data_IF_747022773065
#
_entry.id   IF_747022773065
#
_cell.length_a   1.000
_cell.length_b   1.000
_cell.length_c   1.000
_cell.angle_alpha   90.00
_cell.angle_beta   90.00
_cell.angle_gamma   90.00
#
_symmetry.space_group_name_H-M   'P 1'
#
loop_
_entity.id
_entity.type
_entity.pdbx_description
1 polymer ?
#
# COMPACT_ATOMS: atom_id res chain seq x y z
N UNK A 1 52.29 -39.11 -60.88
CA UNK A 1 51.92 -40.11 -59.21
C UNK A 1 50.76 -38.50 -58.38
N UNK A 2 49.88 -38.93 -57.43
CA UNK A 2 48.53 -39.17 -58.71
C UNK A 2 47.22 -38.42 -57.28
N UNK A 3 45.84 -38.88 -58.53
CA UNK A 3 44.88 -38.65 -57.88
C UNK A 3 43.97 -37.12 -57.37
N UNK A 4 43.20 -37.26 -58.61
CA UNK A 4 41.76 -36.83 -58.42
C UNK A 4 41.04 -37.64 -57.17
N UNK A 5 40.07 -36.56 -56.42
CA UNK A 5 38.53 -36.99 -55.91
C UNK A 5 37.96 -35.92 -56.04
N UNK A 6 36.92 -35.52 -56.39
CA UNK A 6 35.60 -35.52 -57.01
C UNK A 6 34.58 -35.56 -55.68
N UNK A 7 33.88 -34.54 -55.59
CA UNK A 7 32.53 -34.46 -55.46
C UNK A 7 31.86 -34.49 -54.30
N UNK A 8 30.99 -33.11 -53.72
CA UNK A 8 30.08 -32.80 -54.27
C UNK A 8 29.85 -31.76 -53.33
N UNK A 9 29.43 -29.51 -53.48
CA UNK A 9 28.14 -29.83 -54.23
C UNK A 9 26.78 -29.76 -53.68
N UNK A 10 26.82 -29.07 -52.70
CA UNK A 10 25.35 -28.40 -52.33
C UNK A 10 25.21 -27.38 -51.24
N UNK A 11 25.01 -26.23 -51.87
CA UNK A 11 24.69 -24.97 -50.83
C UNK A 11 25.11 -23.68 -51.41
N UNK A 12 25.25 -23.34 -52.87
CA UNK A 12 24.85 -21.92 -53.18
C UNK A 12 23.50 -21.83 -53.55
N UNK A 13 22.47 -21.22 -52.83
CA UNK A 13 21.22 -20.98 -52.79
C UNK A 13 20.56 -20.07 -51.68
N UNK A 14 21.24 -19.42 -50.86
CA UNK A 14 21.02 -18.43 -49.84
C UNK A 14 21.48 -17.11 -49.33
N UNK A 15 21.95 -16.26 -50.25
CA UNK A 15 22.72 -14.72 -50.00
C UNK A 15 22.28 -13.65 -50.67
N UNK A 16 21.20 -13.89 -50.92
CA UNK A 16 20.94 -12.70 -52.33
C UNK A 16 18.98 -12.80 -52.29
N UNK A 17 18.66 -12.85 -51.40
CA UNK A 17 17.05 -13.02 -51.70
C UNK A 17 16.75 -12.05 -50.42
N UNK A 18 17.52 -11.69 -49.36
CA UNK A 18 16.43 -10.96 -48.45
C UNK A 18 17.17 -9.71 -47.77
N UNK A 19 17.88 -9.14 -49.47
CA UNK A 19 18.10 -7.29 -48.91
C UNK A 19 17.03 -6.58 -49.95
N UNK A 20 16.00 -7.38 -50.23
CA UNK A 20 15.10 -6.17 -51.02
C UNK A 20 13.23 -7.28 -50.26
N UNK A 21 12.87 -7.22 -49.17
CA UNK A 21 12.01 -7.38 -48.40
C UNK A 21 11.97 -6.50 -46.99
N UNK A 22 12.66 -5.28 -47.22
CA UNK A 22 13.13 -4.83 -45.87
C UNK A 22 12.25 -3.42 -45.65
N UNK A 23 10.94 -3.12 -46.53
CA UNK A 23 10.40 -2.38 -46.54
C UNK A 23 8.88 -1.92 -46.89
N UNK A 24 8.46 -3.26 -46.69
CA UNK A 24 6.66 -3.12 -46.47
C UNK A 24 6.02 -3.86 -45.47
N UNK A 25 6.98 -4.79 -44.77
CA UNK A 25 6.79 -5.57 -43.14
C UNK A 25 6.14 -5.24 -42.37
N UNK A 26 6.65 -3.33 -41.86
CA UNK A 26 6.74 -2.64 -40.51
C UNK A 26 5.09 -2.20 -40.30
N UNK A 27 3.79 -3.21 -40.47
CA UNK A 27 2.62 -2.72 -40.04
C UNK A 27 1.96 -3.43 -39.44
N UNK A 28 2.25 -5.47 -39.58
CA UNK A 28 1.12 -6.24 -39.53
C UNK A 28 1.86 -7.64 -39.05
N UNK A 29 2.56 -7.65 -37.79
CA UNK A 29 2.56 -8.88 -36.67
C UNK A 29 3.17 -8.06 -35.71
N UNK A 30 2.97 -7.16 -35.01
CA UNK A 30 2.64 -7.33 -33.49
C UNK A 30 1.50 -8.16 -32.89
N UNK A 31 1.27 -9.43 -32.89
CA UNK A 31 0.73 -9.93 -32.21
C UNK A 31 1.24 -10.56 -30.67
N UNK A 32 0.04 -10.05 -30.15
CA UNK A 32 0.36 -10.18 -28.35
C UNK A 32 0.41 -11.44 -27.74
N UNK A 33 0.19 -12.46 -28.58
CA UNK A 33 -0.17 -13.57 -27.73
C UNK A 33 0.52 -14.31 -27.27
N UNK A 34 2.02 -14.34 -27.27
CA UNK A 34 3.23 -15.15 -27.02
C UNK A 34 4.09 -14.78 -26.00
N UNK A 35 4.26 -14.64 -24.80
CA UNK A 35 4.97 -13.77 -23.32
C UNK A 35 6.36 -14.90 -24.08
N UNK A 36 7.67 -13.59 -24.40
CA UNK A 36 8.91 -14.15 -24.63
C UNK A 36 9.30 -15.04 -23.39
N UNK A 37 8.70 -14.92 -22.46
CA UNK A 37 9.19 -16.00 -21.07
C UNK A 37 7.51 -16.82 -20.94
N UNK A 38 7.85 -18.16 -20.80
CA UNK A 38 6.66 -18.92 -20.42
C UNK A 38 7.14 -19.42 -18.90
N UNK A 39 6.04 -18.19 -18.35
CA UNK A 39 5.79 -18.29 -16.87
C UNK A 39 5.00 -19.79 -16.49
N UNK A 40 4.24 -20.05 -17.28
CA UNK A 40 3.29 -21.53 -16.88
C UNK A 40 4.42 -22.87 -16.81
N UNK A 41 5.93 -22.42 -17.19
CA UNK A 41 6.94 -23.37 -17.26
C UNK A 41 8.38 -23.08 -16.20
N UNK A 42 8.11 -22.01 -15.34
CA UNK A 42 8.88 -20.92 -14.93
C UNK A 42 8.99 -22.46 -13.22
N UNK A 43 10.39 -22.96 -12.81
CA UNK A 43 10.53 -23.47 -12.01
C UNK A 43 10.78 -22.18 -10.88
N UNK A 44 9.07 -22.32 -10.10
CA UNK A 44 9.03 -21.92 -8.69
C UNK A 44 10.06 -22.87 -7.96
N UNK A 45 11.32 -23.06 -7.35
CA UNK A 45 11.36 -23.73 -6.30
C UNK A 45 10.73 -24.62 -5.76
N UNK A 46 10.74 -25.92 -6.41
CA UNK A 46 9.96 -27.03 -6.23
C UNK A 46 10.05 -27.37 -4.95
N UNK A 47 9.06 -27.64 -3.57
CA UNK A 47 8.90 -27.85 -2.67
C UNK A 47 9.12 -26.89 -1.68
N UNK A 48 9.03 -25.36 -1.43
CA UNK A 48 8.55 -24.60 -0.87
C UNK A 48 7.22 -24.78 0.03
N UNK A 49 7.33 -24.36 1.04
CA UNK A 49 6.19 -24.56 1.97
C UNK A 49 5.06 -23.03 1.51
N UNK A 50 4.14 -23.50 1.27
CA UNK A 50 3.20 -22.57 1.10
C UNK A 50 2.66 -20.85 2.03
N UNK A 51 3.21 -20.24 2.33
CA UNK A 51 3.29 -18.74 3.42
C UNK A 51 1.50 -18.72 3.81
N UNK A 52 1.38 -19.05 4.75
CA UNK A 52 0.15 -18.06 4.91
C UNK A 52 0.33 -17.05 6.17
N UNK A 53 -0.19 -16.05 5.91
CA UNK A 53 0.08 -14.20 6.98
C UNK A 53 -1.11 -14.59 8.00
N UNK A 54 -0.95 -14.16 9.08
CA UNK A 54 -1.83 -13.53 10.26
C UNK A 54 -1.41 -12.58 10.29
N UNK A 55 -2.72 -11.66 9.46
CA UNK A 55 -2.57 -10.38 9.49
C UNK A 55 -3.15 -9.38 10.09
N UNK A 56 -3.75 -10.14 12.04
CA UNK A 56 -3.83 -9.25 13.04
C UNK A 56 -2.19 -8.84 13.53
N UNK A 57 -2.50 -7.63 14.13
CA UNK A 57 -1.29 -7.08 14.52
C UNK A 57 -1.00 -7.72 16.13
N UNK A 58 0.04 -7.98 16.05
CA UNK A 58 0.48 -8.05 17.40
C UNK A 58 1.36 -7.40 18.04
N UNK A 59 2.11 -6.45 17.58
CA UNK A 59 2.87 -5.71 18.47
C UNK A 59 4.37 -5.84 19.07
N UNK A 60 4.90 -7.65 19.16
CA UNK A 60 5.68 -7.59 19.86
C UNK A 60 6.66 -8.69 18.65
N UNK A 61 7.94 -9.07 18.98
CA UNK A 61 8.85 -9.36 17.45
C UNK A 61 8.02 -10.19 16.97
N UNK A 62 8.45 -9.77 15.77
CA UNK A 62 8.14 -10.37 14.14
C UNK A 62 7.91 -11.80 14.31
N UNK A 63 7.08 -12.40 13.66
CA UNK A 63 6.55 -14.04 14.28
C UNK A 63 6.63 -14.42 12.49
N UNK A 64 6.74 -14.13 11.71
CA UNK A 64 6.54 -14.26 9.99
C UNK A 64 7.51 -14.78 9.27
N UNK A 65 8.04 -15.54 8.41
CA UNK A 65 9.49 -15.28 7.41
C UNK A 65 9.44 -14.33 6.82
N UNK A 66 10.98 -13.99 6.61
CA UNK A 66 11.89 -13.07 6.22
C UNK A 66 12.72 -14.03 4.94
N UNK A 67 12.50 -14.72 4.47
CA UNK A 67 13.03 -15.94 4.11
C UNK A 67 13.71 -15.48 2.15
N UNK A 68 12.80 -14.55 2.07
CA UNK A 68 12.93 -14.19 0.26
C UNK A 68 11.85 -14.95 -0.27
N UNK A 69 10.92 -15.76 0.14
CA UNK A 69 10.18 -16.66 -0.62
C UNK A 69 8.91 -15.51 -1.16
N UNK A 70 9.51 -16.36 -2.85
CA UNK A 70 8.48 -15.04 -3.66
C UNK A 70 7.01 -15.86 -3.60
N UNK A 71 6.10 -14.77 -3.54
CA UNK A 71 4.60 -15.23 -3.18
C UNK A 71 3.91 -14.82 -3.87
N UNK A 72 4.00 -14.03 -5.01
CA UNK A 72 2.92 -13.76 -6.21
C UNK A 72 3.84 -12.50 -6.99
N UNK A 73 3.42 -12.56 -8.13
CA UNK A 73 3.67 -11.44 -9.19
C UNK A 73 2.37 -10.57 -9.76
N UNK A 74 2.52 -9.63 -9.82
CA UNK A 74 1.63 -8.33 -10.33
C UNK A 74 2.05 -7.64 -11.43
N UNK A 75 0.94 -7.94 -12.23
CA UNK A 75 1.04 -6.95 -13.74
C UNK A 75 0.55 -5.75 -13.33
N UNK A 76 1.23 -4.15 -13.19
CA UNK A 76 1.17 -2.94 -13.43
C UNK A 76 1.97 -2.30 -13.94
N UNK A 77 1.73 -0.94 -14.51
CA UNK A 77 2.37 0.19 -15.00
C UNK A 77 2.96 0.79 -13.87
N UNK A 78 2.93 0.84 -12.48
CA UNK A 78 3.04 1.71 -11.67
C UNK A 78 2.97 0.74 -10.54
N UNK A 79 3.43 1.39 -9.00
CA UNK A 79 4.00 0.71 -8.05
C UNK A 79 2.90 1.17 -6.73
N UNK A 80 2.35 -0.53 -5.99
CA UNK A 80 1.39 0.09 -5.15
C UNK A 80 1.52 -0.79 -3.60
N UNK A 81 0.48 -0.44 -2.81
CA UNK A 81 0.66 -1.07 -1.91
C UNK A 81 -1.00 -2.16 -1.95
N UNK A 82 -0.07 -3.68 -2.13
CA UNK A 82 -0.94 -4.47 -2.30
C UNK A 82 -1.97 -5.08 -1.00
N UNK A 83 -3.15 -4.45 -0.57
CA UNK A 83 -3.62 -4.17 0.10
C UNK A 83 -4.24 -6.07 0.27
N UNK A 84 -4.55 -6.83 1.38
CA UNK A 84 -4.95 -7.80 1.88
C UNK A 84 -6.47 -7.51 2.66
N UNK A 85 -6.14 -6.93 3.98
CA UNK A 85 -7.06 -6.54 4.60
C UNK A 85 -6.83 -5.31 5.19
N UNK A 86 -8.06 -4.88 5.94
CA UNK A 86 -7.94 -3.43 6.75
C UNK A 86 -8.24 -3.50 8.30
N UNK A 87 -7.47 -2.83 8.98
CA UNK A 87 -7.95 -2.92 10.69
C UNK A 87 -8.15 -1.80 10.71
N UNK A 88 -9.63 -1.46 10.83
CA UNK A 88 -10.49 -0.07 11.35
C UNK A 88 -11.20 -0.03 12.43
N UNK A 89 -10.98 -0.91 13.56
CA UNK A 89 -11.58 -0.61 15.01
C UNK A 89 -10.08 -0.77 15.55
N UNK A 90 -10.11 -0.23 17.13
CA UNK A 90 -9.37 0.01 17.57
C UNK A 90 -9.50 -0.49 19.05
N UNK A 91 -9.26 -1.53 19.95
CA UNK A 91 -10.05 -2.31 20.88
C UNK A 91 -9.34 -1.75 22.09
N UNK A 92 -8.23 -0.30 22.08
CA UNK A 92 -8.01 0.23 23.72
C UNK A 92 -6.27 -0.69 23.57
N UNK A 93 -6.18 -1.49 22.71
CA UNK A 93 -4.53 -2.12 22.88
C UNK A 93 -4.00 -2.25 21.22
N UNK A 94 -4.17 -2.57 20.43
CA UNK A 94 -4.49 -2.57 19.06
C UNK A 94 -5.35 -2.64 18.21
N UNK A 95 -5.31 -2.82 16.79
CA UNK A 95 -6.05 -2.99 15.53
C UNK A 95 -6.30 -3.86 15.14
N UNK A 96 -8.02 -4.39 15.07
CA UNK A 96 -8.57 -5.63 14.46
C UNK A 96 -9.76 -5.22 13.48
N UNK A 97 -9.96 -5.95 12.88
CA UNK A 97 -11.11 -5.90 11.58
C UNK A 97 -12.55 -5.76 12.74
N UNK A 98 -13.37 -4.55 12.16
CA UNK A 98 -14.73 -4.54 12.87
C UNK A 98 -15.51 -5.89 12.25
N UNK A 99 -15.36 -6.78 13.18
CA UNK A 99 -16.36 -7.82 12.58
C UNK A 99 -17.72 -8.16 13.22
N UNK A 100 -18.11 -7.58 14.26
CA UNK A 100 -19.31 -7.15 15.02
C UNK A 100 -20.56 -6.27 14.53
N UNK A 101 -20.37 -5.47 13.33
CA UNK A 101 -21.10 -4.94 12.20
C UNK A 101 -21.61 -5.32 10.75
N UNK A 102 -21.39 -7.09 11.07
CA UNK A 102 -21.50 -7.28 9.29
C UNK A 102 -22.85 -7.20 8.66
N UNK A 103 -23.97 -7.12 9.17
CA UNK A 103 -25.39 -7.07 8.52
C UNK A 103 -25.84 -5.82 7.61
N UNK A 104 -25.49 -4.66 8.01
CA UNK A 104 -25.93 -3.28 7.80
C UNK A 104 -25.26 -2.31 6.85
N UNK A 105 -24.00 -2.26 7.19
CA UNK A 105 -23.30 -0.97 6.87
C UNK A 105 -22.33 -1.72 5.73
N UNK A 106 -23.12 -1.04 4.19
CA UNK A 106 -21.65 -1.03 3.29
C UNK A 106 -20.16 -0.47 3.65
N UNK A 107 -19.11 -1.15 3.05
CA UNK A 107 -17.91 -0.41 3.06
C UNK A 107 -17.72 0.60 2.73
N UNK A 108 -17.06 1.77 2.95
CA UNK A 108 -17.08 2.80 2.78
C UNK A 108 -15.78 3.54 1.93
N UNK A 109 -15.80 2.65 1.04
CA UNK A 109 -14.65 2.82 0.21
C UNK A 109 -14.63 3.52 -0.57
N UNK A 110 -14.97 4.06 -1.37
CA UNK A 110 -15.35 4.88 -2.62
C UNK A 110 -15.69 6.06 -1.88
N UNK A 111 -15.37 7.37 -2.67
CA UNK A 111 -15.94 8.28 -2.63
C UNK A 111 -17.20 8.71 -2.72
N UNK A 112 -17.91 8.02 -3.21
CA UNK A 112 -19.02 8.17 -3.55
C UNK A 112 -20.09 7.17 -2.70
N UNK A 113 -19.51 6.43 -2.07
CA UNK A 113 -20.05 5.85 -0.66
C UNK A 113 -20.17 6.13 0.39
N UNK A 114 -19.06 7.55 0.82
CA UNK A 114 -19.29 7.87 1.78
C UNK A 114 -20.14 9.66 1.57
N UNK A 115 -19.49 9.82 0.64
CA UNK A 115 -20.12 11.43 0.67
C UNK A 115 -21.21 11.35 -0.29
N UNK A 116 -21.95 10.16 -0.92
CA UNK A 116 -23.42 10.04 -1.57
C UNK A 116 -22.98 10.42 -3.47
N UNK A 117 -23.37 9.25 -4.02
CA UNK A 117 -23.17 9.34 -5.52
C UNK A 117 -23.55 10.26 -6.40
N UNK A 118 -24.92 11.21 -6.06
CA UNK A 118 -25.26 12.25 -6.08
C UNK A 118 -24.20 13.65 -5.91
N UNK A 119 -23.57 13.68 -4.86
CA UNK A 119 -22.39 14.66 -4.47
C UNK A 119 -21.22 14.11 -5.34
N UNK A 120 -20.76 13.02 -5.65
CA UNK A 120 -19.32 12.86 -6.38
C UNK A 120 -20.06 12.14 -7.14
N UNK A 121 -19.55 12.45 -8.59
CA UNK A 121 -19.66 11.77 -9.86
C UNK A 121 -18.90 10.39 -9.72
N UNK A 122 -18.72 10.04 -10.98
CA UNK A 122 -17.75 8.55 -10.86
C UNK A 122 -16.46 8.75 -10.27
N UNK A 123 -15.75 7.90 -10.08
CA UNK A 123 -14.68 7.42 -9.51
C UNK A 123 -13.38 8.38 -10.52
N UNK A 124 -12.61 9.34 -9.90
CA UNK A 124 -11.21 9.89 -11.09
C UNK A 124 -11.30 8.77 -11.85
N UNK A 125 -11.34 9.12 -12.94
CA UNK A 125 -10.68 7.76 -14.04
C UNK A 125 -9.24 7.51 -13.90
N UNK A 126 -8.66 8.75 -14.07
CA UNK A 126 -7.02 8.28 -13.82
C UNK A 126 -6.59 7.12 -12.85
N UNK A 127 -7.22 7.08 -11.60
CA UNK A 127 -7.03 6.44 -10.64
C UNK A 127 -7.55 5.14 -10.61
N UNK A 128 -8.36 4.80 -11.91
CA UNK A 128 -8.83 3.39 -12.08
C UNK A 128 -8.09 2.76 -12.62
N UNK A 129 -7.70 1.47 -12.59
CA UNK A 129 -6.42 0.49 -12.78
C UNK A 129 -6.57 -0.83 -12.77
N UNK A 130 -6.74 -1.43 -13.80
CA UNK A 130 -6.96 -3.37 -14.00
C UNK A 130 -5.03 -3.80 -13.17
N UNK A 131 -5.34 -4.57 -12.64
CA UNK A 131 -4.24 -5.10 -11.96
C UNK A 131 -4.46 -6.30 -12.05
N UNK A 132 -3.10 -7.03 -12.76
CA UNK A 132 -3.74 -8.58 -12.64
C UNK A 132 -2.35 -9.20 -11.60
N UNK A 133 -2.80 -10.36 -10.84
CA UNK A 133 -2.24 -11.14 -10.33
C UNK A 133 -2.12 -12.69 -10.45
N UNK A 134 -0.89 -13.02 -10.25
CA UNK A 134 -0.51 -14.40 -10.52
C UNK A 134 0.15 -15.16 -9.19
N UNK A 135 -0.75 -15.85 -8.30
CA UNK A 135 -0.18 -16.24 -7.09
C UNK A 135 0.94 -17.57 -7.30
N UNK A 136 1.90 -17.30 -6.58
CA UNK A 136 2.77 -18.51 -6.22
C UNK A 136 3.18 -18.82 -4.86
N UNK A 137 4.10 -18.77 -4.18
CA UNK A 137 4.28 -19.38 -2.72
C UNK A 137 3.01 -18.67 -1.43
N UNK A 138 1.93 -17.89 -1.93
CA UNK A 138 0.85 -17.74 -0.99
C UNK A 138 0.12 -18.10 -1.03
N UNK A 139 -0.82 -18.66 0.04
CA UNK A 139 -1.96 -19.16 0.46
C UNK A 139 -2.72 -18.17 1.13
N UNK A 140 -3.99 -17.48 0.93
CA UNK A 140 -4.79 -16.91 1.03
C UNK A 140 -6.40 -17.05 0.91
N UNK A 141 -7.47 -16.98 1.98
CA UNK A 141 -8.56 -16.95 2.31
C UNK A 141 -8.90 -15.39 1.50
N UNK A 142 -8.18 -14.53 1.44
CA UNK A 142 -8.64 -12.58 1.42
C UNK A 142 -8.25 -12.43 -0.15
N UNK A 143 -8.42 -11.55 -0.80
CA UNK A 143 -8.35 -11.11 -1.85
C UNK A 143 -7.00 -10.54 -2.06
N UNK A 144 -6.26 -10.27 -2.91
CA UNK A 144 -5.30 -9.02 -2.64
C UNK A 144 -5.24 -7.87 -3.65
N UNK A 145 -5.63 -6.76 -3.59
CA UNK A 145 -5.94 -5.57 -4.53
C UNK A 145 -5.20 -4.06 -4.08
N UNK A 146 -4.60 -3.36 -5.21
CA UNK A 146 -4.46 -1.77 -4.99
C UNK A 146 -6.06 -1.62 -4.37
N UNK A 147 -5.86 -0.45 -3.48
CA UNK A 147 -6.79 0.20 -3.00
C UNK A 147 -8.42 -0.47 -2.79
N UNK A 148 -9.23 0.29 -3.24
CA UNK A 148 -11.06 -0.02 -3.30
C UNK A 148 -11.28 -1.34 -4.66
N UNK A 149 -11.47 -2.49 -4.60
CA UNK A 149 -11.88 -3.11 -5.74
C UNK A 149 -13.09 -2.64 -6.12
N UNK A 150 -13.28 -2.44 -7.80
CA UNK A 150 -14.72 -2.23 -8.09
C UNK A 150 -14.61 -3.59 -9.16
N UNK A 151 -14.26 -4.56 -9.53
CA UNK A 151 -14.43 -5.60 -10.05
C UNK A 151 -13.32 -6.34 -10.01
N UNK A 152 -13.94 -7.82 -10.46
CA UNK A 152 -13.12 -9.07 -10.17
C UNK A 152 -13.19 -9.57 -11.59
N UNK A 153 -11.85 -10.20 -12.44
CA UNK A 153 -12.69 -11.50 -13.31
C UNK A 153 -11.02 -12.61 -12.65
N UNK A 154 -11.60 -13.72 -13.55
CA UNK A 154 -10.62 -14.87 -12.97
C UNK A 154 -10.85 -15.89 -11.63
N UNK A 155 -11.65 -15.06 -10.98
CA UNK A 155 -12.27 -16.01 -9.42
C UNK A 155 -13.58 -15.82 -9.36
N UNK A 156 -14.03 -17.21 -9.06
CA UNK A 156 -15.61 -17.28 -8.26
C UNK A 156 -15.66 -16.85 -7.10
N UNK A 157 -16.77 -16.64 -6.93
CA UNK A 157 -16.96 -16.12 -5.22
C UNK A 157 -16.48 -15.36 -4.60
N UNK A 158 -15.75 -14.11 -5.04
CA UNK A 158 -15.93 -13.03 -4.61
C UNK A 158 -16.46 -12.51 -3.99
N UNK A 159 -16.21 -11.90 -2.17
CA UNK A 159 -17.62 -11.32 -1.65
C UNK A 159 -16.74 -10.73 -1.06
N UNK A 160 -18.07 -9.21 -0.46
CA UNK A 160 -17.58 -8.06 0.47
C UNK A 160 -17.43 -8.58 1.67
N UNK A 161 -16.11 -8.72 2.49
CA UNK A 161 -15.65 -8.48 3.95
C UNK A 161 -16.25 -7.11 4.58
N UNK A 162 -16.21 -7.45 6.23
CA UNK A 162 -15.84 -6.52 7.12
C UNK A 162 -14.79 -5.44 6.32
N UNK A 163 -15.14 -4.34 6.76
CA UNK A 163 -13.99 -3.02 6.22
C UNK A 163 -13.30 -3.13 4.90
N UNK A 164 -14.10 -3.09 3.89
CA UNK A 164 -13.50 -3.31 2.59
C UNK A 164 -12.56 -4.53 2.22
N UNK A 165 -12.70 -5.28 3.09
CA UNK A 165 -11.93 -6.63 2.90
C UNK A 165 -12.68 -7.75 1.82
N UNK A 166 -11.94 -8.12 0.84
CA UNK A 166 -12.58 -8.92 -0.11
C UNK A 166 -12.51 -10.44 0.55
N UNK A 167 -13.59 -11.45 0.46
CA UNK A 167 -13.38 -12.89 0.91
C UNK A 167 -13.09 -13.67 -0.77
N UNK A 168 -12.42 -14.29 -0.78
CA UNK A 168 -12.97 -15.71 -1.73
C UNK A 168 -13.37 -16.57 -1.25
N UNK A 169 -14.04 -17.69 -2.03
CA UNK A 169 -15.00 -18.68 -1.63
C UNK A 169 -14.06 -19.83 -1.25
N UNK A 170 -12.81 -19.18 -2.48
CA UNK A 170 -11.67 -20.84 -2.22
C UNK A 170 -10.37 -20.15 -1.84
N UNK A 171 -9.66 -20.65 -1.01
CA UNK A 171 -8.02 -20.19 -0.55
C UNK A 171 -7.27 -19.76 -1.80
N UNK A 172 -7.27 -19.01 -2.16
CA UNK A 172 -6.18 -18.42 -3.16
C UNK A 172 -4.53 -19.46 -3.43
N UNK A 173 -4.24 -20.12 -4.15
CA UNK A 173 -2.89 -20.88 -4.01
C UNK A 173 -1.76 -20.72 -5.89
N UNK A 174 -0.91 -21.45 -5.24
CA UNK A 174 0.07 -21.69 -6.34
C UNK A 174 -0.75 -21.74 -7.53
N UNK A 175 0.03 -20.94 -8.87
CA UNK A 175 -1.46 -21.17 -10.16
C UNK A 175 -1.78 -20.52 -10.26
N UNK A 176 -3.15 -19.86 -9.07
CA UNK A 176 -3.97 -18.96 -9.14
C UNK A 176 -3.77 -17.63 -9.83
N UNK A 177 -4.76 -17.21 -10.45
CA UNK A 177 -4.67 -16.26 -11.76
C UNK A 177 -6.03 -15.44 -11.99
N UNK A 178 -5.59 -13.63 -11.63
CA UNK A 178 -7.12 -13.11 -11.51
C UNK A 178 -6.47 -11.81 -12.18
N UNK A 179 -7.47 -10.63 -11.85
CA UNK A 179 -7.72 -9.36 -12.63
C UNK A 179 -8.48 -8.60 -11.56
N UNK A 180 -8.00 -7.47 -11.26
CA UNK A 180 -9.14 -6.97 -9.89
C UNK A 180 -9.00 -5.34 -11.39
N UNK A 181 -10.15 -4.60 -11.21
CA UNK A 181 -10.55 -3.01 -11.56
C UNK A 181 -10.29 -2.71 -10.23
N UNK A 182 -9.70 -1.60 -9.59
CA UNK A 182 -9.45 -0.93 -8.86
C UNK A 182 -9.45 0.55 -8.56
N UNK A 183 -10.18 1.18 -8.01
CA UNK A 183 -9.39 2.60 -7.37
C UNK A 183 -8.88 2.92 -6.48
N UNK A 184 -7.59 3.70 -7.10
CA UNK A 184 -6.46 3.73 -6.13
C UNK A 184 -5.73 5.09 -6.19
N UNK A 185 -6.18 6.02 -5.20
CA UNK A 185 -6.11 7.46 -5.32
C UNK A 185 -4.29 7.72 -5.10
N UNK A 186 -3.83 8.42 -5.96
CA UNK A 186 -2.33 9.11 -6.14
C UNK A 186 -2.66 10.75 -6.32
N UNK A 187 -3.24 11.42 -5.56
CA UNK A 187 -3.47 12.66 -5.51
C UNK A 187 -1.71 13.76 -5.41
N UNK A 188 -1.77 15.00 -6.02
CA UNK A 188 -0.60 15.45 -5.50
C UNK A 188 -0.81 16.45 -4.19
N UNK A 189 0.32 16.70 -3.60
CA UNK A 189 0.19 17.41 -1.88
C UNK A 189 -0.58 18.32 -2.09
N UNK A 190 -0.54 19.07 -3.06
CA UNK A 190 -1.67 20.38 -3.56
C UNK A 190 -3.67 19.88 -3.97
N UNK A 191 -3.47 19.02 -4.26
CA UNK A 191 -4.76 18.43 -4.13
C UNK A 191 -5.42 18.25 -2.89
N UNK A 192 -4.24 16.83 -2.22
CA UNK A 192 -4.40 16.72 -0.48
C UNK A 192 -4.90 18.49 0.26
N UNK A 193 -3.64 19.21 0.34
CA UNK A 193 -4.05 20.03 1.38
C UNK A 193 -5.25 20.88 0.46
N UNK A 194 -6.23 21.43 -0.69
CA UNK A 194 -6.95 21.71 -1.06
C UNK A 194 -8.22 20.96 -0.36
N UNK A 195 -8.34 19.55 -0.09
CA UNK A 195 -9.46 18.97 0.75
C UNK A 195 -9.93 19.92 1.65
N UNK A 196 -11.08 19.54 1.89
CA UNK A 196 -12.15 20.19 2.83
C UNK A 196 -11.83 19.63 4.05
N UNK A 197 -11.79 20.11 5.45
CA UNK A 197 -11.99 19.30 6.98
C UNK A 197 -13.49 19.23 7.11
N UNK A 198 -14.41 19.35 5.98
CA UNK A 198 -15.77 18.90 6.63
C UNK A 198 -16.06 17.59 6.00
N UNK A 199 -15.46 16.30 6.75
CA UNK A 199 -16.00 15.49 6.65
C UNK A 199 -17.78 15.28 6.88
N UNK A 200 -17.97 13.86 6.25
CA UNK A 200 -19.20 13.43 5.78
C UNK A 200 -19.19 12.77 7.46
N UNK A 201 -20.17 12.99 8.03
CA UNK A 201 -21.00 11.91 9.42
C UNK A 201 -20.91 10.43 9.12
N UNK A 202 -20.74 10.27 8.03
CA UNK A 202 -20.25 8.88 8.02
C UNK A 202 -19.03 8.45 8.58
N UNK A 203 -18.09 8.95 8.48
CA UNK A 203 -16.39 8.64 8.89
C UNK A 203 -16.14 9.06 10.07
N UNK A 204 -17.63 9.09 10.91
CA UNK A 204 -17.42 9.31 12.53
C UNK A 204 -16.86 7.50 12.83
N UNK A 205 -17.20 6.28 12.37
CA UNK A 205 -16.93 5.30 12.64
C UNK A 205 -15.21 5.52 12.60
N UNK A 206 -14.40 6.28 12.00
CA UNK A 206 -12.92 6.22 11.50
C UNK A 206 -12.23 6.68 12.78
N UNK A 207 -13.20 7.44 13.85
CA UNK A 207 -12.57 8.49 15.00
C UNK A 207 -12.64 7.86 16.37
N UNK A 208 -13.25 6.30 16.49
CA UNK A 208 -14.06 5.78 17.18
C UNK A 208 -12.47 5.48 17.97
N UNK A 209 -12.31 4.98 18.86
CA UNK A 209 -11.51 4.96 20.08
C UNK A 209 -12.03 4.28 21.37
N UNK A 210 -11.87 2.96 21.53
CA UNK A 210 -11.85 2.23 22.87
C UNK A 210 -10.76 2.24 23.61
N UNK A 211 -11.09 2.93 24.81
CA UNK A 211 -10.16 4.02 25.88
C UNK A 211 -10.03 3.22 27.45
N UNK A 212 -9.26 2.45 26.96
CA UNK A 212 -8.80 1.53 28.68
C UNK A 212 -8.64 2.79 29.24
N UNK A 213 -9.11 3.09 30.76
CA UNK A 213 -8.59 3.96 31.94
C UNK A 213 -7.13 3.58 32.67
N UNK A 214 -7.10 1.96 32.14
CA UNK A 214 -5.97 0.81 33.32
C UNK A 214 -6.08 0.05 32.33
N UNK A 215 -4.73 -0.64 32.58
CA UNK A 215 -4.54 -1.60 31.65
C UNK A 215 -5.39 -3.09 32.28
N UNK A 216 -5.74 -3.69 31.21
CA UNK A 216 -6.45 -5.13 30.89
C UNK A 216 -6.26 -6.10 32.65
N UNK A 217 -7.22 -6.47 32.92
CA UNK A 217 -6.63 -7.81 33.96
C UNK A 217 -6.51 -8.73 33.07
N UNK A 218 -5.48 -9.80 33.58
CA UNK A 218 -5.08 -11.33 33.13
C UNK A 218 -6.56 -11.86 33.07
N UNK A 219 -7.40 -12.89 32.30
CA UNK A 219 -8.21 -13.14 32.06
C UNK A 219 -8.91 -14.22 33.22
N UNK A 220 -7.67 -14.71 33.51
CA UNK A 220 -7.88 -15.59 35.05
C UNK A 220 -8.11 -15.00 36.29
N UNK A 221 -8.32 -14.14 36.51
CA UNK A 221 -9.07 -13.30 37.80
C UNK A 221 -10.67 -12.37 37.46
N UNK A 222 -11.25 -12.84 36.07
CA UNK A 222 -12.46 -11.85 36.05
C UNK A 222 -13.72 -12.64 35.42
N UNK A 223 -14.08 -13.51 36.54
CA UNK A 223 -15.74 -14.65 36.87
C UNK A 223 -16.64 -13.54 37.28
N UNK A 224 -16.69 -12.62 36.66
CA UNK A 224 -17.22 -11.59 36.80
C UNK A 224 -17.52 -10.50 36.10
N UNK A 225 -18.46 -10.56 34.73
CA UNK A 225 -19.19 -9.46 34.25
C UNK A 225 -18.01 -8.75 33.21
N UNK A 226 -17.48 -8.64 32.21
CA UNK A 226 -17.57 -7.77 30.96
C UNK A 226 -18.33 -6.62 30.78
N UNK A 227 -17.25 -5.83 31.24
CA UNK A 227 -17.97 -3.82 30.35
C UNK A 227 -16.60 -3.68 29.80
N UNK A 228 -16.81 -3.95 28.55
CA UNK A 228 -16.28 -3.95 27.63
C UNK A 228 -15.91 -1.96 27.57
N UNK A 229 -14.34 -1.77 26.85
CA UNK A 229 -13.85 -0.53 27.40
C UNK A 229 -15.13 0.63 26.76
N UNK A 230 -15.36 2.17 27.16
CA UNK A 230 -16.37 3.20 26.55
C UNK A 230 -15.56 3.46 25.49
N UNK A 231 -16.28 3.26 23.90
CA UNK A 231 -15.98 3.59 22.98
C UNK A 231 -16.34 5.08 23.18
N UNK A 232 -15.12 6.00 22.73
CA UNK A 232 -15.11 7.73 22.61
C UNK A 232 -14.92 7.59 20.88
N UNK A 233 -15.66 8.23 20.33
CA UNK A 233 -16.43 9.21 19.38
C UNK A 233 -15.39 10.45 19.35
N UNK A 234 -14.28 10.60 18.69
CA UNK A 234 -13.56 11.81 18.55
C UNK A 234 -14.88 12.86 17.75
N UNK A 235 -14.91 14.12 17.59
CA UNK A 235 -15.34 14.94 16.83
C UNK A 235 -14.47 15.17 15.49
N UNK A 236 -15.05 14.85 14.32
CA UNK A 236 -14.29 14.95 13.03
C UNK A 236 -13.60 16.23 13.27
N UNK A 237 -12.15 15.88 12.44
CA UNK A 237 -11.40 17.13 12.70
C UNK A 237 -12.09 18.43 11.73
N UNK A 238 -11.58 19.43 12.14
CA UNK A 238 -12.49 21.07 12.04
C UNK A 238 -13.33 20.83 12.70
N UNK A 239 -14.25 19.89 13.22
CA UNK A 239 -15.48 20.21 13.78
C UNK A 239 -14.92 21.09 15.53
N UNK A 240 -15.63 21.73 16.32
CA UNK A 240 -15.50 22.39 17.39
C UNK A 240 -15.59 20.86 18.18
N UNK A 241 -14.32 21.08 19.23
CA UNK A 241 -13.43 19.78 20.45
C UNK A 241 -14.85 20.23 21.12
N UNK A 242 -15.45 18.88 22.18
CA UNK A 242 -15.99 19.00 22.57
C UNK A 242 -15.84 18.72 24.20
N UNK A 243 -15.94 18.96 25.07
CA UNK A 243 -14.68 19.06 26.55
C UNK A 243 -14.83 18.21 27.55
N UNK A 244 -16.16 16.88 27.84
CA UNK A 244 -16.23 16.11 27.55
C UNK A 244 -15.69 15.21 27.05
N UNK A 245 -15.03 14.93 25.84
CA UNK A 245 -14.49 13.92 24.77
C UNK A 245 -12.77 14.47 25.36
N UNK A 246 -11.99 15.50 24.92
CA UNK A 246 -10.95 16.05 25.16
C UNK A 246 -10.98 15.41 26.87
N UNK A 247 -11.25 15.72 27.98
CA UNK A 247 -11.18 15.28 29.42
C UNK A 247 -11.36 13.87 29.27
N UNK A 248 -12.02 13.06 28.24
CA UNK A 248 -11.77 11.42 28.49
C UNK A 248 -10.50 10.71 27.85
N UNK A 249 -9.87 11.80 26.61
CA UNK A 249 -8.82 11.45 26.27
C UNK A 249 -7.58 11.77 27.16
N UNK A 250 -7.50 12.96 27.97
CA UNK A 250 -6.62 13.35 28.82
C UNK A 250 -6.58 12.20 29.84
N UNK A 251 -8.10 11.83 30.89
CA UNK A 251 -7.57 11.16 31.60
C UNK A 251 -7.48 9.31 30.83
N UNK A 252 -7.10 9.28 29.88
CA UNK A 252 -6.94 7.89 29.27
C UNK A 252 -5.45 7.66 29.64
N UNK A 253 -5.16 6.06 29.18
CA UNK A 253 -3.80 5.90 29.07
C UNK A 253 -3.00 6.22 27.83
N UNK A 254 -4.57 6.65 26.70
CA UNK A 254 -3.91 7.48 25.80
C UNK A 254 -3.30 9.39 25.43
N UNK A 255 -3.68 9.61 26.61
CA UNK A 255 -3.70 11.76 27.02
C UNK A 255 -2.22 11.77 26.01
N UNK A 256 -1.64 11.30 26.49
CA UNK A 256 0.63 11.63 25.94
C UNK A 256 0.17 11.74 24.14
N UNK A 257 -0.61 10.23 23.72
CA UNK A 257 -0.74 10.46 22.83
C UNK A 257 -1.30 11.32 21.58
N UNK A 258 -2.47 11.50 22.12
CA UNK A 258 -2.81 12.72 21.63
C UNK A 258 -2.92 14.42 21.87
N UNK A 259 -1.95 14.71 23.20
CA UNK A 259 -0.85 15.63 23.18
C UNK A 259 -0.17 15.53 22.30
N UNK A 260 0.53 14.75 22.08
CA UNK A 260 1.74 14.43 20.70
C UNK A 260 1.15 15.19 19.67
N UNK A 261 0.21 14.00 19.12
CA UNK A 261 -0.72 14.72 18.19
C UNK A 261 -1.20 16.26 17.69
N UNK A 262 -1.62 16.64 18.74
CA UNK A 262 -1.81 17.89 19.23
C UNK A 262 -0.80 18.76 18.67
N UNK A 263 0.77 18.57 19.46
CA UNK A 263 1.91 19.85 19.06
C UNK A 263 2.20 19.47 17.60
N UNK A 264 2.51 18.20 17.62
CA UNK A 264 3.07 17.66 16.03
C UNK A 264 1.70 18.57 14.94
N UNK A 265 0.51 18.66 15.20
CA UNK A 265 -0.48 19.18 13.88
C UNK A 265 -0.67 20.97 14.45
N UNK A 266 0.23 21.93 15.31
CA UNK A 266 -0.34 23.09 15.88
C UNK A 266 -0.21 24.01 14.78
N UNK A 267 0.51 23.95 14.16
CA UNK A 267 0.22 24.93 12.38
C UNK A 267 0.07 24.31 11.30
N UNK A 268 -1.12 23.43 11.40
CA UNK A 268 -1.84 22.75 10.18
C UNK A 268 -2.32 23.20 9.61
N UNK A 269 -2.23 24.12 8.54
CA UNK A 269 -3.74 24.96 7.68
C UNK A 269 -4.31 23.94 7.38
N UNK A 270 -4.16 22.88 6.85
CA UNK A 270 -4.84 21.67 6.23
C UNK A 270 -5.26 20.34 6.87
N UNK A 271 -6.16 19.16 6.94
CA UNK A 271 -6.11 18.22 7.73
C UNK A 271 -4.94 17.02 7.04
N UNK A 272 -4.17 17.55 5.62
CA UNK A 272 -2.67 17.19 5.36
C UNK A 272 -1.67 17.45 5.69
N UNK A 273 -2.27 18.45 6.04
CA UNK A 273 -0.65 19.02 6.68
C UNK A 273 -0.45 19.00 8.24
N UNK A 274 -1.68 18.33 8.75
CA UNK A 274 -1.66 17.54 10.26
C UNK A 274 -1.21 15.70 10.01
N UNK A 275 -1.79 15.16 9.02
CA UNK A 275 -1.14 13.88 8.61
C UNK A 275 0.39 13.87 8.38
N UNK A 276 0.69 15.00 7.32
CA UNK A 276 2.16 14.73 7.18
C UNK A 276 2.98 15.34 8.09
N UNK A 277 2.79 15.96 8.95
CA UNK A 277 3.35 16.53 10.17
C UNK A 277 3.81 15.30 11.06
N UNK A 278 2.61 14.10 11.54
CA UNK A 278 2.46 13.51 12.05
C UNK A 278 3.48 12.21 11.58
N UNK A 279 3.31 11.80 10.32
CA UNK A 279 4.02 10.78 9.33
C UNK A 279 5.45 11.30 9.25
N UNK A 280 5.70 12.30 9.11
CA UNK A 280 7.27 12.91 9.24
C UNK A 280 8.31 12.81 10.45
N UNK A 281 7.06 13.01 11.52
CA UNK A 281 7.79 12.62 12.95
C UNK A 281 8.13 11.73 13.00
N UNK A 282 7.31 10.22 12.99
CA UNK A 282 7.42 9.00 13.09
C UNK A 282 8.67 8.70 12.29
N UNK A 283 8.59 8.98 10.84
CA UNK A 283 9.71 8.43 9.52
C UNK A 283 11.11 9.21 10.15
N UNK A 284 11.22 10.54 10.78
CA UNK A 284 12.48 10.72 11.12
C UNK A 284 12.97 10.85 12.75
N UNK A 285 11.86 9.95 13.65
CA UNK A 285 12.18 10.82 14.97
C UNK A 285 12.27 9.09 15.64
N UNK A 286 12.14 7.85 14.84
CA UNK A 286 12.14 6.68 15.48
C UNK A 286 12.96 5.52 15.20
N UNK A 287 13.51 4.59 15.48
CA UNK A 287 13.83 3.28 14.50
C UNK A 287 13.17 1.87 14.17
N UNK A 288 13.74 1.24 13.30
CA UNK A 288 13.33 0.31 12.67
C UNK A 288 14.10 -1.09 13.38
N UNK A 289 13.27 -1.69 13.98
CA UNK A 289 13.44 -3.56 14.89
C UNK A 289 12.60 -4.18 14.43
N UNK A 290 12.75 -5.26 14.20
CA UNK A 290 11.50 -6.64 13.71
C UNK A 290 11.43 -7.46 14.92
N UNK A 291 12.22 -7.31 16.12
CA UNK A 291 12.85 -7.46 17.69
C UNK A 291 11.60 -6.66 18.90
N UNK A 292 11.09 -5.54 18.52
CA UNK A 292 10.40 -4.66 19.54
C UNK A 292 9.71 -5.58 20.46
N UNK A 293 10.18 -5.16 22.20
CA UNK A 293 9.40 -6.30 23.15
C UNK A 293 8.00 -5.86 23.40
N UNK A 294 7.35 -6.99 23.78
CA UNK A 294 5.92 -7.21 24.08
C UNK A 294 5.68 -6.09 25.27
N UNK A 295 4.68 -4.97 25.21
CA UNK A 295 4.03 -4.15 25.70
C UNK A 295 2.75 -4.33 26.25
N UNK A 296 2.10 -4.02 27.06
CA UNK A 296 0.65 -3.97 27.51
C UNK A 296 -0.43 -2.66 26.68
N UNK A 297 0.49 -1.66 26.56
CA UNK A 297 0.31 -0.71 26.10
C UNK A 297 1.22 -0.27 24.71
N UNK A 298 1.09 -1.09 23.77
CA UNK A 298 1.93 -1.06 22.77
C UNK A 298 2.32 0.05 21.61
N UNK A 299 1.61 0.55 21.64
CA UNK A 299 1.78 1.73 20.45
C UNK A 299 2.27 3.05 21.53
N UNK A 300 1.79 3.23 23.05
CA UNK A 300 1.71 4.63 23.17
C UNK A 300 2.99 3.99 23.70
N UNK A 301 3.72 2.66 24.30
CA UNK A 301 5.58 2.91 24.80
C UNK A 301 6.18 2.61 23.79
N UNK A 302 5.65 2.24 22.47
CA UNK A 302 6.35 2.95 21.42
C UNK A 302 6.73 4.19 21.38
N UNK A 303 5.69 4.99 21.09
CA UNK A 303 5.51 6.29 20.61
C UNK A 303 6.59 6.86 22.19
N UNK A 304 6.87 6.85 23.16
CA UNK A 304 7.39 7.39 24.09
C UNK A 304 8.51 6.70 25.13
N UNK A 305 9.24 5.80 25.10
CA UNK A 305 9.69 4.68 25.91
C UNK A 305 10.45 3.61 24.62
N UNK A 306 9.88 2.83 23.78
CA UNK A 306 10.95 1.93 22.91
C UNK A 306 11.46 2.58 21.60
N UNK A 307 10.71 3.66 20.79
CA UNK A 307 10.77 4.55 20.37
C UNK A 307 11.48 3.57 19.33
N UNK A 308 11.28 2.36 18.96
CA UNK A 308 11.94 1.26 17.87
C UNK A 308 10.57 0.31 17.50
N UNK A 309 10.83 0.05 16.45
CA UNK A 309 9.47 -0.86 16.25
C UNK A 309 9.87 -1.20 14.60
N UNK A 310 8.79 -2.01 14.05
CA UNK A 310 8.78 -2.27 12.44
C UNK A 310 6.99 -1.67 12.00
N UNK A 311 6.90 -2.06 11.09
CA UNK A 311 5.62 -1.62 10.27
C UNK A 311 3.92 -1.37 11.41
N UNK A 312 3.99 -2.78 12.12
CA UNK A 312 2.91 -2.37 12.78
C UNK A 312 2.54 -1.18 13.71
N UNK A 313 3.66 -1.15 14.53
CA UNK A 313 4.23 -0.07 15.51
C UNK A 313 4.13 0.89 14.71
N UNK A 314 4.75 1.66 13.58
CA UNK A 314 4.41 3.15 13.40
C UNK A 314 3.03 3.45 12.69
N UNK A 315 2.39 1.98 11.51
CA UNK A 315 1.24 2.46 10.84
C UNK A 315 0.14 2.47 12.22
N UNK A 316 -0.30 1.70 13.23
CA UNK A 316 -1.11 1.34 13.76
C UNK A 316 -0.48 2.69 15.15
N UNK A 317 0.63 3.34 15.43
CA UNK A 317 0.69 4.51 15.94
C UNK A 317 0.27 5.60 15.24
N UNK A 318 0.35 5.69 14.50
CA UNK A 318 0.13 6.97 13.25
C UNK A 318 -1.70 7.07 13.56
N UNK A 319 -1.98 6.13 13.32
CA UNK A 319 -3.59 5.83 12.77
C UNK A 319 -4.13 6.21 13.80
N UNK A 320 -3.76 5.93 15.14
CA UNK A 320 -3.79 6.33 16.80
C UNK A 320 -4.29 7.86 16.87
N UNK A 321 -2.64 8.25 16.47
CA UNK A 321 -2.78 9.70 16.56
C UNK A 321 -3.94 10.40 15.72
N UNK A 322 -4.19 10.05 14.48
CA UNK A 322 -4.78 10.93 13.35
C UNK A 322 -6.49 10.71 14.12
N UNK A 323 -6.83 9.63 14.76
CA UNK A 323 -8.06 9.40 14.87
C UNK A 323 -8.14 10.31 16.50
N UNK A 324 -7.19 10.50 17.14
CA UNK A 324 -7.31 11.36 18.36
C UNK A 324 -7.23 12.70 18.24
N UNK A 325 -7.09 13.18 16.44
CA UNK A 325 -7.36 14.54 15.90
C UNK A 325 -8.64 14.39 15.63
N UNK A 326 -9.61 13.88 15.30
CA UNK A 326 -10.70 13.79 14.35
C UNK A 326 -10.31 13.23 12.91
N UNK A 327 -9.24 13.02 12.41
CA UNK A 327 -9.05 12.38 10.99
C UNK A 327 -9.75 11.53 10.54
N UNK A 328 -10.26 10.87 10.06
CA UNK A 328 -10.85 9.81 9.87
C UNK A 328 -9.50 8.68 9.06
N UNK A 329 -9.21 7.77 9.90
CA UNK A 329 -8.02 6.94 9.29
C UNK A 329 -8.62 5.61 9.84
N UNK A 330 -7.47 4.48 9.07
CA UNK A 330 -7.61 3.28 9.39
C UNK A 330 -6.06 2.44 9.15
N UNK A 331 -5.82 0.95 9.44
CA UNK A 331 -4.74 0.87 9.08
C UNK A 331 -4.71 -0.59 8.14
N UNK A 332 -4.27 -0.58 7.03
CA UNK A 332 -4.60 -1.65 6.19
C UNK A 332 -3.16 -2.44 5.94
N UNK A 333 -2.83 -3.64 5.59
CA UNK A 333 -1.83 -4.52 5.95
C UNK A 333 -2.27 -5.33 4.77
N UNK A 334 -0.75 -6.18 3.71
CA UNK A 334 -0.48 -6.88 2.90
C UNK A 334 0.36 -6.43 2.33
N UNK A 335 1.11 -6.22 1.17
CA UNK A 335 2.39 -5.79 0.71
C UNK A 335 2.69 -4.73 0.33
N UNK A 336 3.98 -4.10 0.04
CA UNK A 336 4.57 -3.31 -0.97
C UNK A 336 4.43 -3.85 -1.98
N UNK A 337 5.10 -2.96 -2.99
CA UNK A 337 4.87 -3.44 -4.17
C UNK A 337 6.12 -4.21 -4.80
N UNK A 338 7.11 -4.90 -3.83
CA UNK A 338 7.63 -5.51 -3.97
C UNK A 338 9.03 -5.28 -4.83
N UNK A 339 9.62 -5.78 -6.40
CA UNK A 339 10.74 -5.39 -7.01
C UNK A 339 9.91 -5.31 -8.41
N UNK A 340 10.53 -4.68 -9.26
CA UNK A 340 9.89 -4.12 -10.68
C UNK A 340 10.59 -5.01 -11.52
N UNK A 341 9.79 -5.43 -12.18
CA UNK A 341 11.48 -6.67 -13.27
C UNK A 341 11.96 -5.81 -14.37
N UNK A 342 12.84 -6.32 -14.59
CA UNK A 342 13.64 -5.38 -16.06
C UNK A 342 13.15 -5.36 -17.17
N UNK A 343 12.85 -4.50 -17.27
CA UNK A 343 11.74 -3.71 -19.04
C UNK A 343 10.20 -3.40 -17.92
N UNK A 344 9.81 -3.23 -16.89
CA UNK A 344 8.85 -2.33 -16.15
C UNK A 344 7.29 -3.47 -16.32
N UNK A 345 6.32 -2.88 -15.93
CA UNK A 345 5.13 -3.65 -16.11
C UNK A 345 4.75 -4.90 -14.95
N UNK A 346 5.57 -4.93 -14.30
CA UNK A 346 5.48 -5.87 -13.37
C UNK A 346 6.25 -6.08 -12.33
N UNK A 347 5.25 -6.35 -11.09
CA UNK A 347 6.40 -6.64 -10.21
C UNK A 347 6.53 -7.52 -9.30
N UNK A 348 7.41 -8.35 -8.86
CA UNK A 348 7.46 -9.63 -7.61
C UNK A 348 7.68 -9.18 -6.15
N UNK A 349 6.88 -9.88 -5.84
CA UNK A 349 6.29 -9.54 -3.93
C UNK A 349 6.74 -11.27 -3.48
N UNK A 350 7.46 -10.75 -2.53
CA UNK A 350 8.34 -11.61 -1.49
C UNK A 350 7.67 -11.76 -0.04
N UNK A 351 7.84 -12.88 0.74
CA UNK A 351 7.46 -12.63 2.08
C UNK A 351 8.08 -11.39 2.35
N UNK A 352 9.38 -11.16 2.17
CA UNK A 352 10.01 -9.39 2.62
C UNK A 352 9.49 -8.29 2.11
N UNK A 353 8.17 -8.37 1.89
CA UNK A 353 7.52 -7.43 1.11
C UNK A 353 6.00 -7.17 2.08
N UNK A 354 5.89 -8.11 3.00
CA UNK A 354 5.07 -8.21 4.00
C UNK A 354 4.94 -7.15 4.75
N UNK A 355 3.69 -6.04 4.69
CA UNK A 355 3.71 -4.97 5.11
C UNK A 355 2.25 -3.89 5.57
N UNK A 356 2.36 -3.31 6.57
CA UNK A 356 1.09 -2.33 6.61
C UNK A 356 1.48 -1.02 6.67
N UNK A 357 0.44 0.05 6.94
CA UNK A 357 0.59 1.50 6.64
C UNK A 357 -0.56 2.05 6.90
N UNK A 358 -0.69 3.29 6.84
CA UNK A 358 -2.12 4.28 7.06
C UNK A 358 -3.06 4.33 6.12
N UNK A 359 -4.29 4.18 6.06
CA UNK A 359 -4.70 5.05 4.72
C UNK A 359 -5.59 6.25 6.03
N UNK A 360 -5.82 7.63 5.61
CA UNK A 360 -6.24 8.84 5.57
C UNK A 360 -7.55 9.20 4.87
N UNK A 361 -8.33 9.15 4.97
CA UNK A 361 -9.72 10.05 4.37
C UNK A 361 -9.55 11.59 3.66
N UNK A 362 -9.79 11.58 2.67
CA UNK A 362 -9.83 12.86 2.47
C UNK A 362 -10.96 13.28 1.30
N UNK A 363 -11.85 14.27 1.91
CA UNK A 363 -13.20 14.38 1.04
C UNK A 363 -12.74 14.84 -0.48
N UNK A 364 -13.81 14.29 -1.28
CA UNK A 364 -13.01 14.45 -2.82
C UNK A 364 -12.30 13.32 -3.40
N UNK A 365 -11.37 12.88 -2.34
CA UNK A 365 -10.28 11.90 -3.15
C UNK A 365 -10.56 10.66 -2.50
N UNK A 366 -11.27 10.11 -1.29
CA UNK A 366 -11.00 8.84 -0.82
C UNK A 366 -10.12 8.77 0.18
N UNK A 367 -10.14 7.23 0.62
CA UNK A 367 -8.47 6.71 1.26
C UNK A 367 -7.20 6.65 0.25
N UNK A 368 -6.65 7.57 1.45
CA UNK A 368 -5.17 8.06 0.79
C UNK A 368 -4.09 6.97 1.41
N UNK A 369 -3.41 6.14 1.52
CA UNK A 369 -2.14 5.76 1.79
C UNK A 369 -1.31 6.72 2.34
N UNK A 370 -0.36 6.54 3.52
CA UNK A 370 0.54 7.00 4.01
C UNK A 370 1.80 6.03 4.81
N UNK A 371 3.13 6.64 4.89
CA UNK A 371 3.92 5.44 5.02
C UNK A 371 4.89 6.07 6.57
N UNK A 372 4.48 5.74 7.57
CA UNK A 372 5.07 6.38 8.90
C UNK A 372 6.45 5.31 8.61
N UNK A 373 6.79 4.84 8.33
CA UNK A 373 7.68 3.64 8.90
C UNK A 373 9.12 4.77 7.87
N UNK A 374 9.79 4.59 8.48
CA UNK A 374 11.42 5.30 8.22
C UNK A 374 12.33 4.38 6.89
N UNK A 375 12.72 5.57 5.81
CA UNK A 375 13.55 4.94 4.70
C UNK A 375 15.03 3.89 5.07
N UNK A 376 15.13 3.81 6.56
CA UNK A 376 16.04 2.76 6.72
C UNK A 376 15.73 1.57 6.81
N UNK A 377 14.21 1.22 7.13
CA UNK A 377 14.07 -0.41 6.79
C UNK A 377 14.62 -0.97 5.47
N UNK A 378 14.84 -2.66 5.81
CA UNK A 378 14.97 -3.21 5.12
C UNK A 378 14.38 -3.01 3.85
N UNK A 379 15.38 -2.88 2.53
CA UNK A 379 14.60 -2.30 1.33
C UNK A 379 13.99 -3.62 0.94
N UNK A 380 12.42 -3.64 0.79
CA UNK A 380 11.57 -4.14 0.53
C UNK A 380 9.91 -3.68 1.20
N UNK A 381 10.31 -3.04 2.07
CA UNK A 381 9.09 -2.23 2.96
C UNK A 381 9.07 -0.48 2.27
N UNK A 382 9.00 -0.02 1.14
CA UNK A 382 8.65 1.09 0.67
C UNK A 382 8.72 1.26 -0.69
N UNK A 383 7.44 1.65 -0.98
CA UNK A 383 7.56 2.64 -1.64
C UNK A 383 8.04 4.23 -2.15
N UNK A 384 9.54 3.93 -2.32
CA UNK A 384 10.25 5.17 -2.11
C UNK A 384 9.84 6.22 -3.14
N UNK A 385 8.69 5.94 -4.19
CA UNK A 385 8.63 7.14 -5.27
C UNK A 385 7.40 7.29 -4.61
N UNK A 386 6.29 7.07 -4.46
CA UNK A 386 4.67 7.52 -3.73
C UNK A 386 5.39 8.91 -2.67
N UNK A 387 5.99 8.08 -1.64
CA UNK A 387 6.17 9.24 -0.83
C UNK A 387 7.65 10.71 -1.07
N UNK A 388 8.71 9.74 -1.85
CA UNK A 388 9.56 10.90 -2.76
C UNK A 388 8.70 11.99 -3.35
N UNK A 389 7.78 11.81 -4.31
CA UNK A 389 7.50 12.27 -5.13
C UNK A 389 6.21 13.13 -4.24
N UNK A 390 5.80 13.03 -3.42
CA UNK A 390 4.53 13.61 -2.57
C UNK A 390 5.02 14.82 -1.97
N UNK A 391 6.85 14.36 -1.29
CA UNK A 391 7.87 14.78 -0.67
C UNK A 391 8.62 16.10 -1.73
N UNK A 392 8.75 15.66 -2.69
CA UNK A 392 10.15 16.81 -3.68
C UNK A 392 9.47 18.04 -4.13
N UNK A 393 7.89 17.37 -4.37
CA UNK A 393 6.64 18.61 -4.53
C UNK A 393 6.40 19.47 -3.26
N UNK A 394 6.45 19.06 -1.72
CA UNK A 394 6.10 19.81 -0.95
C UNK A 394 7.53 20.75 -0.77
N UNK A 395 9.05 20.32 -0.89
CA UNK A 395 10.02 20.80 -0.70
C UNK A 395 10.58 22.38 -1.97
N UNK A 396 9.83 21.97 -2.98
CA UNK A 396 10.22 22.62 -3.97
C UNK A 396 11.76 22.91 -4.18
N UNK A 397 11.99 21.82 -4.80
CA UNK A 397 13.51 21.45 -5.43
C UNK A 397 13.08 21.38 -6.60
N UNK A 398 13.27 21.88 -8.06
CA UNK A 398 13.59 21.38 -9.15
C UNK A 398 14.71 20.75 -9.34
N UNK A 399 14.51 19.36 -9.48
CA UNK A 399 15.59 18.60 -9.88
C UNK A 399 15.76 18.85 -11.40
N UNK A 400 16.93 19.35 -11.88
CA UNK A 400 17.11 19.66 -13.21
C UNK A 400 17.70 18.25 -14.64
N UNK A 401 16.04 18.30 -15.29
CA UNK A 401 16.20 17.16 -16.37
C UNK A 401 17.68 17.03 -17.05
N UNK A 402 18.40 16.14 -16.29
CA UNK A 402 19.70 15.46 -17.55
C UNK A 402 18.83 15.89 -18.50
N UNK A 403 19.47 16.05 -19.50
CA UNK A 403 19.18 15.70 -21.01
C UNK A 403 20.34 15.29 -21.74
N UNK A 404 19.55 13.84 -22.32
CA UNK A 404 20.78 12.80 -22.93
C UNK A 404 21.81 13.56 -23.51
N UNK A 405 22.81 13.72 -23.72
CA UNK A 405 23.86 14.13 -24.92
C UNK A 405 24.22 13.50 -25.51
N UNK A 406 23.83 13.44 -27.00
CA UNK A 406 23.70 12.85 -27.83
C UNK A 406 24.91 12.78 -28.24
N UNK A 407 26.26 11.91 -28.60
CA UNK A 407 27.69 12.72 -29.66
C UNK A 407 27.46 12.47 -31.31
N UNK A 408 28.14 14.09 -31.42
CA UNK A 408 27.96 14.15 -32.63
C UNK A 408 29.14 14.03 -33.32
N UNK A 409 29.64 13.04 -34.43
CA UNK A 409 31.27 13.07 -34.84
C UNK A 409 31.11 13.77 -35.85
N UNK A 410 32.20 14.98 -36.20
CA UNK A 410 33.25 14.95 -37.01
C UNK A 410 32.30 15.36 -38.33
N UNK A 411 32.51 16.80 -38.68
CA UNK A 411 32.94 17.46 -39.96
C UNK A 411 33.75 18.73 -39.78
N UNK A 412 34.80 18.84 -39.93
CA UNK A 412 35.45 20.32 -40.73
C UNK A 412 34.91 20.94 -42.00
N UNK A 413 34.84 22.24 -42.38
CA UNK A 413 35.10 23.07 -43.74
C UNK A 413 34.85 24.42 -42.99
N UNK A 414 36.07 24.98 -43.41
CA UNK A 414 36.41 26.37 -43.91
C UNK A 414 35.42 27.41 -43.60
N UNK A 415 36.00 28.75 -43.15
CA UNK A 415 35.76 29.87 -42.99
C UNK A 415 35.51 30.20 -44.67
N UNK A 416 34.97 31.21 -45.36
CA UNK A 416 35.89 33.13 -45.34
C UNK A 416 34.64 33.68 -44.71
N UNK A 417 35.52 35.18 -44.01
CA UNK A 417 35.15 36.74 -44.59
C UNK A 417 34.47 37.39 -44.44
N UNK A 418 33.94 37.97 -43.47
CA UNK A 418 33.64 39.98 -43.94
C UNK A 418 34.20 40.35 -42.40
#
# INVERSE_FOLDING_TARGET
>A
MPHLDRLAWRGAAAVLGVAAAVGIGAAAALDADDPWIDWAGWSWPGEDPSVGFRWNHSYGPLDWPRDGTALLRVESEEPHYWRVIQLDRFDGSGWEVATEQPSIERPLELPGDVEGRAAQGPPEPDWVQEVSFTIGGLESGLLLAPGAVLAVDGLDGVSPGAGGTSLTSERLRDGDTYTVTSYAPKPSAERLRASPASYPRALRRYTQLELPRSLPLPEAESGLTLSRPPTLTVPLYGQPRESRIAERLDESLYAGVHSLALRLSAGAESPYDAVAAIESHLRSGYSYTETPPRRPVPLRDFLFRDRAGYCQQFSGAMALMLRSLGIPSRVASGFSSGEAEQGGGAFQVSDRDAHSWVEAYFVGIGWVPFEPTPPAAPAGAQLSELAASRQVEATGTVIPRRGLVVPTVAGQLTAPEA
#
